data_IF_730895744446
#
_entry.id   IF_730895744446
#
_cell.length_a   1.000
_cell.length_b   1.000
_cell.length_c   1.000
_cell.angle_alpha   90.00
_cell.angle_beta   90.00
_cell.angle_gamma   90.00
#
_symmetry.space_group_name_H-M   'P 1'
#
loop_
_entity.id
_entity.type
_entity.pdbx_description
1 polymer ?
#
# COMPACT_ATOMS: atom_id res chain seq x y z
N UNK A 1 15.47 -11.82 -13.69
CA UNK A 1 14.58 -10.74 -13.25
C UNK A 1 13.58 -11.27 -13.65
N UNK A 2 12.38 -12.05 -12.96
CA UNK A 2 10.83 -11.52 -13.40
C UNK A 2 10.18 -10.54 -13.55
N UNK A 3 10.12 -9.32 -14.11
CA UNK A 3 8.68 -8.69 -14.40
C UNK A 3 8.40 -8.59 -15.20
N UNK A 4 7.52 -8.27 -15.40
CA UNK A 4 6.44 -8.73 -16.71
C UNK A 4 6.56 -7.07 -17.34
N UNK A 5 7.67 -7.05 -18.36
CA UNK A 5 7.46 -5.45 -19.20
C UNK A 5 6.58 -5.68 -19.99
N UNK A 6 5.01 -5.34 -19.90
CA UNK A 6 3.78 -5.09 -20.35
C UNK A 6 3.76 -3.78 -20.41
N UNK A 7 3.56 -3.52 -21.94
CA UNK A 7 3.36 -1.75 -22.09
C UNK A 7 2.77 -1.45 -21.10
N UNK A 8 2.38 -0.79 -20.13
CA UNK A 8 1.82 -0.68 -19.18
C UNK A 8 1.84 0.56 -18.85
N UNK A 9 1.70 1.78 -19.93
CA UNK A 9 2.25 3.08 -19.70
C UNK A 9 1.15 3.77 -18.51
N UNK A 10 0.04 3.22 -18.18
CA UNK A 10 -0.73 3.03 -16.85
C UNK A 10 -0.46 1.93 -16.08
N UNK A 11 0.75 2.84 -15.32
CA UNK A 11 1.44 2.18 -14.20
C UNK A 11 -0.18 2.09 -12.96
N UNK A 12 -0.84 2.84 -13.23
CA UNK A 12 -2.46 3.24 -12.73
C UNK A 12 -3.10 1.57 -12.80
N UNK A 13 -2.90 0.14 -13.28
CA UNK A 13 -3.39 -0.33 -12.87
C UNK A 13 -3.36 -1.47 -11.95
N UNK A 14 -1.95 -1.60 -11.56
CA UNK A 14 -1.48 -2.50 -10.77
C UNK A 14 -2.08 -2.05 -9.12
N UNK A 15 -3.04 -3.80 -8.89
CA UNK A 15 -3.56 -3.31 -7.93
C UNK A 15 -2.51 -3.81 -6.48
N UNK A 16 -1.96 -3.47 -5.62
CA UNK A 16 -1.00 -3.71 -4.79
C UNK A 16 -2.01 -3.93 -3.47
N UNK A 17 -2.11 -4.94 -2.73
CA UNK A 17 -2.43 -5.18 -1.50
C UNK A 17 -1.79 -4.71 -0.26
N UNK A 18 -1.63 -4.10 0.64
CA UNK A 18 -0.68 -4.48 1.78
C UNK A 18 -1.96 -5.02 3.13
N UNK A 19 -1.33 -6.12 3.72
CA UNK A 19 -1.73 -6.92 4.58
C UNK A 19 -0.91 -6.51 5.87
N UNK A 20 -1.23 -6.19 7.31
CA UNK A 20 -0.34 -6.38 8.57
C UNK A 20 -1.44 -7.48 9.15
N UNK A 21 -0.63 -8.66 9.90
CA UNK A 21 -0.85 -9.76 10.58
C UNK A 21 -0.25 -9.16 12.19
N UNK A 22 -1.06 -9.51 12.72
CA UNK A 22 -0.40 -10.03 14.41
C UNK A 22 0.33 -11.25 15.05
N UNK A 23 1.08 -11.04 15.52
CA UNK A 23 1.68 -12.65 16.10
C UNK A 23 1.49 -13.30 15.66
N UNK A 24 0.12 -13.41 16.08
CA UNK A 24 -1.00 -15.16 16.35
C UNK A 24 -1.41 -15.29 14.80
N UNK A 25 -1.20 -14.79 13.90
CA UNK A 25 -1.96 -14.66 12.22
C UNK A 25 -3.43 -13.63 12.24
N UNK A 26 -3.70 -12.73 13.51
CA UNK A 26 -4.99 -12.40 13.36
C UNK A 26 -4.60 -11.32 12.70
N UNK A 27 -5.91 -10.48 10.80
CA UNK A 27 -5.42 -9.59 9.74
C UNK A 27 -6.03 -8.47 10.72
N UNK A 28 -4.82 -7.25 10.79
CA UNK A 28 -4.86 -6.10 11.75
C UNK A 28 -5.17 -4.67 11.02
N UNK A 29 -4.60 -4.73 9.33
CA UNK A 29 -4.95 -3.65 8.61
C UNK A 29 -5.00 -4.25 7.46
N UNK A 30 -5.59 -3.24 6.50
CA UNK A 30 -5.65 -4.19 4.62
C UNK A 30 -5.88 -2.80 4.19
N UNK A 31 -4.84 -2.77 3.05
CA UNK A 31 -4.61 -1.61 2.29
C UNK A 31 -4.45 -1.91 0.97
N UNK A 32 -5.04 -0.90 0.24
CA UNK A 32 -5.14 -1.09 -1.35
C UNK A 32 -4.91 -0.18 -1.57
N UNK A 33 -3.57 0.26 -2.85
CA UNK A 33 -2.63 1.18 -3.42
C UNK A 33 -2.49 1.12 -5.07
N UNK A 34 -1.85 1.54 -5.71
CA UNK A 34 -1.37 1.69 -6.63
C UNK A 34 0.13 2.53 -6.87
N UNK A 35 0.55 1.96 -7.51
CA UNK A 35 2.24 2.75 -7.55
C UNK A 35 2.45 3.26 -9.37
N UNK A 36 3.08 4.04 -9.45
CA UNK A 36 3.76 4.33 -10.67
C UNK A 36 5.26 3.78 -11.50
N UNK A 37 5.20 2.64 -12.13
CA UNK A 37 6.09 2.30 -12.31
C UNK A 37 7.53 2.46 -13.40
N UNK A 38 6.47 3.28 -14.24
CA UNK A 38 7.48 4.50 -15.27
C UNK A 38 8.15 5.31 -14.49
N UNK A 39 7.68 6.28 -13.35
CA UNK A 39 7.79 7.83 -12.80
C UNK A 39 9.07 7.70 -12.33
N UNK A 40 10.02 6.57 -12.38
CA UNK A 40 11.30 6.57 -11.19
C UNK A 40 11.10 5.90 -10.28
N UNK A 41 12.64 5.62 -9.94
CA UNK A 41 12.24 5.03 -8.61
C UNK A 41 11.47 5.60 -7.16
N UNK A 42 11.04 7.12 -7.16
CA UNK A 42 10.14 7.83 -6.05
C UNK A 42 8.93 7.63 -5.96
N UNK A 43 8.01 6.77 -7.19
CA UNK A 43 6.93 6.69 -7.02
C UNK A 43 7.01 5.18 -7.26
N UNK A 44 7.30 4.15 -6.49
CA UNK A 44 7.47 2.47 -6.09
C UNK A 44 8.40 1.96 -5.05
N UNK A 45 8.55 3.42 -4.84
CA UNK A 45 9.56 3.20 -3.24
C UNK A 45 9.09 2.20 -2.40
N UNK A 46 10.15 0.94 -2.00
CA UNK A 46 10.09 0.29 -0.89
C UNK A 46 9.18 0.81 0.30
N UNK A 47 8.26 0.26 1.18
CA UNK A 47 7.59 0.28 2.24
C UNK A 47 8.85 0.58 3.11
N UNK A 48 8.36 1.64 3.61
CA UNK A 48 9.38 2.39 4.78
C UNK A 48 9.03 2.12 6.06
N UNK A 49 10.25 2.00 6.95
CA UNK A 49 9.45 1.47 8.53
C UNK A 49 10.10 2.97 9.02
N UNK A 50 9.47 3.39 9.60
CA UNK A 50 9.95 5.03 10.42
C UNK A 50 9.05 4.60 11.93
N UNK A 51 9.74 4.52 13.08
CA UNK A 51 9.03 4.28 14.31
C UNK A 51 7.99 3.11 14.52
N UNK A 52 7.24 3.75 14.50
CA UNK A 52 5.51 3.52 14.70
C UNK A 52 4.83 3.63 13.47
N UNK A 53 5.34 3.82 12.40
CA UNK A 53 4.95 4.07 10.87
C UNK A 53 5.08 3.10 9.70
N UNK A 54 4.14 2.75 8.73
CA UNK A 54 4.48 1.90 7.38
C UNK A 54 4.45 3.60 6.89
N UNK A 55 5.57 4.14 6.01
CA UNK A 55 5.39 5.02 4.59
C UNK A 55 5.14 4.06 3.60
N UNK A 56 4.29 3.91 2.91
CA UNK A 56 3.71 3.82 1.29
C UNK A 56 3.53 4.82 0.55
N UNK A 57 3.54 4.73 -1.16
CA UNK A 57 3.42 5.65 -1.86
C UNK A 57 1.83 4.90 -2.91
N UNK A 58 0.96 5.66 -2.67
CA UNK A 58 -0.05 5.65 -3.42
C UNK A 58 -0.46 6.65 -4.49
N UNK A 59 -0.53 6.23 -5.75
CA UNK A 59 -1.04 7.04 -6.87
C UNK A 59 -2.29 7.04 -7.53
N UNK A 60 -3.26 6.77 -6.46
CA UNK A 60 -4.65 6.89 -6.67
C UNK A 60 -5.30 8.28 -6.40
N UNK A 61 -4.49 8.63 -5.33
CA UNK A 61 -4.71 10.21 -4.87
C UNK A 61 -3.89 10.77 -5.22
N UNK A 62 -4.21 11.41 -6.37
CA UNK A 62 -3.32 12.66 -7.11
C UNK A 62 -3.25 14.07 -6.10
N UNK A 63 -3.65 14.05 -4.97
CA UNK A 63 -3.08 15.43 -4.00
C UNK A 63 -2.24 14.95 -2.57
N UNK A 64 -2.13 13.67 -2.96
CA UNK A 64 -1.29 13.73 -1.51
C UNK A 64 -0.68 11.91 -1.56
N UNK A 65 0.52 11.49 -2.48
CA UNK A 65 0.93 10.14 -2.65
C UNK A 65 1.57 9.60 -1.76
N UNK A 66 1.95 10.04 -0.63
CA UNK A 66 2.54 9.93 0.52
C UNK A 66 1.65 9.33 1.75
N UNK A 67 1.13 8.00 2.26
CA UNK A 67 0.08 7.41 2.74
C UNK A 67 1.27 7.18 4.08
N UNK A 68 0.70 6.95 5.04
CA UNK A 68 1.07 6.21 6.37
C UNK A 68 -0.06 5.41 7.07
N UNK A 69 0.38 4.30 7.67
CA UNK A 69 -0.15 3.30 8.40
C UNK A 69 0.90 3.18 9.43
N UNK A 70 0.07 3.42 10.84
CA UNK A 70 0.63 3.50 12.43
C UNK A 70 0.61 1.75 12.46
N UNK A 71 1.81 1.38 13.52
CA UNK A 71 1.97 0.37 13.78
C UNK A 71 2.10 0.37 14.95
N UNK A 72 1.05 -0.57 16.23
CA UNK A 72 0.24 -1.22 15.87
C UNK A 72 -0.84 -0.29 14.81
N UNK A 73 -1.73 -0.55 14.21
CA UNK A 73 -2.96 -0.50 12.86
C UNK A 73 -4.10 0.21 14.33
N UNK A 74 -4.80 0.82 14.43
CA UNK A 74 -5.90 1.37 15.21
C UNK A 74 -7.20 0.50 14.96
N UNK A 75 -8.01 0.40 15.93
CA UNK A 75 -9.10 -0.43 16.37
C UNK A 75 -10.15 0.25 14.66
N UNK A 76 -9.78 1.37 14.09
CA UNK A 76 -10.56 1.59 12.87
C UNK A 76 -10.29 0.77 11.80
N UNK A 77 -8.99 0.62 11.64
CA UNK A 77 -8.10 -0.08 10.66
C UNK A 77 -8.75 -1.38 10.56
N UNK A 78 -8.46 -2.25 11.73
CA UNK A 78 -9.18 -3.54 11.86
C UNK A 78 -10.41 -3.24 11.56
N UNK A 79 -11.42 -2.53 11.59
CA UNK A 79 -13.02 -2.48 10.86
C UNK A 79 -12.41 -2.77 10.00
N UNK A 80 -12.32 -1.75 9.16
CA UNK A 80 -12.44 -1.80 8.01
C UNK A 80 -11.68 -2.89 7.34
N UNK A 81 -10.28 -3.43 7.37
CA UNK A 81 -9.89 -4.37 6.59
C UNK A 81 -11.05 -5.35 6.73
N UNK A 82 -12.14 -5.52 7.46
CA UNK A 82 -13.31 -6.93 7.48
C UNK A 82 -14.65 -6.33 6.70
N UNK A 83 -14.59 -5.00 5.88
CA UNK A 83 -15.23 -4.67 5.15
C UNK A 83 -14.94 -4.84 4.05
N UNK A 84 -15.96 -5.86 3.15
CA UNK A 84 -15.84 -5.58 1.73
C UNK A 84 -15.82 -4.18 1.03
N UNK A 85 -14.94 -3.98 -0.11
CA UNK A 85 -14.94 -2.92 -0.53
C UNK A 85 -16.30 -2.71 -1.68
N UNK A 86 -16.78 -1.05 -1.09
CA UNK A 86 -17.96 -0.59 -1.95
C UNK A 86 -17.07 0.17 -3.02
#
# INVERSE_FOLDING_TARGET
MCGTGGNDQDGTNDKIELRVFSGNGELLARRYFSVNWYHGKSFHQPLNYEGSVVRYIDVTDESNYDKYLTIPPSKWDWLRARLPLF
#
